data_IF_581201842086
#
_entry.id   IF_581201842086
#
_cell.length_a   1.000
_cell.length_b   1.000
_cell.length_c   1.000
_cell.angle_alpha   90.00
_cell.angle_beta   90.00
_cell.angle_gamma   90.00
#
_symmetry.space_group_name_H-M   'P 1'
#
loop_
_entity.id
_entity.type
_entity.pdbx_description
1 polymer ?
#
# COMPACT_ATOMS: atom_id res chain seq x y z
N UNK A 1 -4.76 37.65 -66.64
CA UNK A 1 -5.25 36.44 -66.71
C UNK A 1 -5.47 36.44 -65.12
N UNK A 2 -6.40 35.73 -64.57
CA UNK A 2 -7.07 35.80 -63.46
C UNK A 2 -6.73 34.52 -62.45
N UNK A 3 -5.77 34.66 -61.33
CA UNK A 3 -5.01 33.58 -60.71
C UNK A 3 -6.21 32.79 -59.92
N UNK A 4 -7.17 31.45 -60.13
CA UNK A 4 -7.86 30.96 -59.10
C UNK A 4 -7.29 30.62 -58.01
N UNK A 5 -7.14 31.31 -56.94
CA UNK A 5 -6.54 30.15 -55.17
C UNK A 5 -7.82 29.15 -55.13
N UNK A 6 -6.96 27.93 -54.96
CA UNK A 6 -7.83 26.81 -54.53
C UNK A 6 -8.04 26.46 -53.19
N UNK A 7 -8.78 27.16 -52.29
CA UNK A 7 -8.75 26.53 -50.89
C UNK A 7 -9.23 25.43 -50.61
N UNK A 8 -8.27 24.58 -50.12
CA UNK A 8 -8.40 23.02 -49.80
C UNK A 8 -8.81 23.52 -48.06
N UNK A 9 -9.86 22.87 -48.12
CA UNK A 9 -10.62 22.62 -46.92
C UNK A 9 -10.20 21.64 -46.17
N UNK A 10 -9.29 21.21 -45.35
CA UNK A 10 -9.00 19.87 -44.49
C UNK A 10 -10.19 19.57 -43.03
N UNK A 11 -10.91 18.65 -43.81
CA UNK A 11 -11.76 18.37 -42.33
C UNK A 11 -10.84 17.12 -41.33
N UNK A 12 -11.07 18.06 -40.14
CA UNK A 12 -10.34 17.34 -39.50
C UNK A 12 -11.57 16.38 -38.83
N UNK A 13 -11.61 14.62 -39.25
CA UNK A 13 -11.70 13.74 -38.55
C UNK A 13 -11.74 13.67 -36.63
N UNK A 14 -12.09 13.91 -36.25
CA UNK A 14 -12.83 13.58 -34.62
C UNK A 14 -12.58 12.30 -34.61
N UNK A 15 -11.59 11.65 -34.26
CA UNK A 15 -11.72 10.15 -34.07
C UNK A 15 -12.41 10.28 -32.18
N UNK A 16 -13.50 10.11 -31.93
CA UNK A 16 -14.49 9.59 -31.17
C UNK A 16 -13.62 8.03 -30.11
N UNK A 17 -12.84 8.22 -29.69
CA UNK A 17 -11.82 6.82 -29.13
C UNK A 17 -12.76 7.01 -28.02
N UNK A 18 -13.78 5.70 -28.13
CA UNK A 18 -14.64 5.61 -26.80
C UNK A 18 -14.04 5.12 -26.56
N UNK A 19 -13.40 5.90 -24.76
CA UNK A 19 -12.88 5.69 -23.50
C UNK A 19 -14.03 5.18 -22.97
N UNK A 20 -13.57 3.72 -22.67
CA UNK A 20 -14.36 2.82 -21.68
C UNK A 20 -14.59 3.59 -20.30
N UNK A 21 -15.99 3.33 -19.91
CA UNK A 21 -16.17 3.64 -18.48
C UNK A 21 -15.55 2.97 -17.88
N UNK A 22 -14.84 4.72 -16.61
CA UNK A 22 -13.72 4.58 -15.73
C UNK A 22 -14.65 3.75 -14.88
N UNK A 23 -14.04 2.43 -14.01
CA UNK A 23 -14.61 1.66 -12.82
C UNK A 23 -13.98 2.09 -11.55
N UNK A 24 -12.92 2.82 -11.28
CA UNK A 24 -12.60 3.38 -10.23
C UNK A 24 -13.08 4.83 -10.50
N UNK A 25 -14.10 4.63 -9.72
CA UNK A 25 -14.83 6.18 -9.16
C UNK A 25 -14.25 6.91 -8.03
N UNK A 26 -14.94 8.22 -8.19
CA UNK A 26 -14.51 9.11 -6.86
C UNK A 26 -13.95 8.52 -5.23
N UNK A 27 -15.22 7.27 -5.38
CA UNK A 27 -15.11 6.77 -3.99
C UNK A 27 -13.70 5.93 -3.93
N UNK A 28 -13.34 5.34 -4.58
CA UNK A 28 -12.39 4.64 -4.60
C UNK A 28 -11.07 5.41 -4.17
N UNK A 29 -11.08 6.36 -5.05
CA UNK A 29 -9.26 7.08 -4.97
C UNK A 29 -9.28 7.66 -3.33
N UNK A 30 -10.49 8.31 -2.94
CA UNK A 30 -10.52 9.03 -1.95
C UNK A 30 -10.48 7.90 -0.36
N UNK A 31 -10.70 6.83 -0.58
CA UNK A 31 -11.21 5.91 0.18
C UNK A 31 -9.40 4.94 0.33
N UNK A 32 -9.07 4.66 -0.59
CA UNK A 32 -7.66 4.93 -0.72
C UNK A 32 -6.62 5.63 -0.36
N UNK A 33 -6.90 6.41 -0.82
CA UNK A 33 -5.30 7.71 0.15
C UNK A 33 -6.21 7.54 1.63
N UNK A 34 -6.90 8.08 2.09
CA UNK A 34 -7.90 8.44 3.52
C UNK A 34 -7.12 6.91 4.32
N UNK A 35 -7.47 5.87 3.39
CA UNK A 35 -6.92 4.39 4.50
C UNK A 35 -5.20 4.23 4.19
N UNK A 36 -4.89 4.60 3.28
CA UNK A 36 -3.27 5.04 3.39
C UNK A 36 -2.67 6.12 4.29
N UNK A 37 -3.09 7.08 4.36
CA UNK A 37 -2.56 8.52 5.53
C UNK A 37 -2.94 7.72 6.84
N UNK A 38 -4.64 7.55 6.64
CA UNK A 38 -4.87 6.98 8.41
C UNK A 38 -3.86 5.80 8.75
N UNK A 39 -3.17 4.83 8.22
CA UNK A 39 -2.35 3.99 8.63
C UNK A 39 -1.18 4.35 9.14
N UNK A 40 -0.53 4.82 8.11
CA UNK A 40 0.68 5.66 8.34
C UNK A 40 0.57 6.77 9.39
N UNK A 41 -0.81 7.78 9.58
CA UNK A 41 -0.45 8.19 10.91
C UNK A 41 -0.64 7.70 12.47
N UNK A 42 -1.50 6.44 12.24
CA UNK A 42 -1.56 5.82 13.42
C UNK A 42 -0.23 5.45 13.58
N UNK A 43 0.55 4.43 12.84
CA UNK A 43 1.99 3.76 12.80
C UNK A 43 2.87 4.75 13.46
N UNK A 44 3.23 6.02 12.61
CA UNK A 44 3.70 7.57 13.30
C UNK A 44 3.52 7.42 15.40
N UNK A 45 1.86 7.50 15.31
CA UNK A 45 1.64 7.77 16.96
C UNK A 45 2.09 7.09 17.54
N UNK A 46 2.19 5.75 16.94
CA UNK A 46 2.37 4.26 17.87
C UNK A 46 3.62 3.63 17.89
N UNK A 47 5.08 4.96 17.43
CA UNK A 47 6.19 4.83 17.45
C UNK A 47 6.99 6.04 17.60
N UNK A 48 6.15 6.70 18.03
CA UNK A 48 6.62 8.39 18.84
C UNK A 48 6.94 8.12 19.91
N UNK A 49 8.48 8.91 20.01
CA UNK A 49 8.78 9.11 21.17
C UNK A 49 9.39 7.48 22.36
N UNK A 50 9.30 6.45 21.43
CA UNK A 50 9.44 5.29 22.37
C UNK A 50 11.37 5.33 22.51
N UNK A 51 11.71 4.76 23.68
CA UNK A 51 13.06 4.56 24.08
C UNK A 51 13.68 3.16 23.07
N UNK A 52 15.00 3.45 22.80
CA UNK A 52 15.62 2.11 22.20
C UNK A 52 15.47 1.45 22.98
N UNK A 53 15.50 0.65 24.30
CA UNK A 53 14.95 -0.44 24.84
C UNK A 53 13.76 -0.69 24.41
N UNK A 54 12.47 0.26 24.19
CA UNK A 54 11.15 -0.22 23.88
C UNK A 54 11.15 -0.54 22.28
N UNK A 55 12.05 0.15 21.76
CA UNK A 55 12.27 -0.44 20.14
C UNK A 55 12.34 -1.40 20.10
N UNK A 56 13.54 -2.11 20.92
CA UNK A 56 13.98 -3.84 20.43
C UNK A 56 13.55 -4.75 21.94
N UNK A 57 12.97 -4.12 22.20
CA UNK A 57 12.36 -5.05 23.46
C UNK A 57 11.69 -6.66 22.95
N UNK A 58 11.49 -7.48 22.73
CA UNK A 58 11.37 -9.01 22.70
C UNK A 58 10.75 -9.40 23.68
N UNK A 59 9.29 -10.01 23.76
CA UNK A 59 8.52 -10.75 24.60
C UNK A 59 8.88 -11.92 24.46
N UNK A 60 9.72 -12.90 23.88
CA UNK A 60 10.73 -14.21 23.99
C UNK A 60 11.16 -13.71 22.30
N UNK A 61 12.30 -15.33 22.24
CA UNK A 61 12.98 -15.44 21.48
C UNK A 61 13.06 -15.39 20.09
N UNK A 62 11.53 -15.83 20.07
CA UNK A 62 11.41 -15.78 18.84
C UNK A 62 10.16 -15.23 18.05
N UNK A 63 9.88 -14.08 18.66
CA UNK A 63 8.80 -12.80 18.65
C UNK A 63 9.75 -11.72 18.24
N UNK A 64 9.23 -10.84 16.98
CA UNK A 64 9.66 -9.80 16.84
C UNK A 64 9.90 -8.82 17.82
N UNK A 65 10.68 -7.80 17.70
CA UNK A 65 10.28 -6.12 18.77
C UNK A 65 9.58 -5.32 17.75
N UNK A 66 9.23 -4.16 18.47
CA UNK A 66 8.44 -3.18 17.41
C UNK A 66 9.75 -3.05 16.31
N UNK A 67 10.65 -2.62 16.23
CA UNK A 67 12.08 -2.25 15.47
C UNK A 67 11.61 -3.25 14.59
N UNK A 68 11.84 -4.32 14.42
CA UNK A 68 11.40 -5.74 13.53
C UNK A 68 9.96 -5.35 12.46
N UNK A 69 9.41 -4.99 13.36
CA UNK A 69 7.66 -5.45 13.15
C UNK A 69 7.74 -3.92 11.89
N UNK A 70 8.44 -2.94 12.20
CA UNK A 70 8.30 -1.75 11.21
C UNK A 70 9.36 -1.59 10.13
N UNK A 71 10.29 -2.23 10.53
CA UNK A 71 10.94 -3.17 9.70
C UNK A 71 10.17 -3.55 8.40
N UNK A 72 9.76 -4.76 8.65
CA UNK A 72 8.90 -5.88 7.87
C UNK A 72 7.90 -4.82 7.16
N UNK A 73 7.04 -4.02 7.68
CA UNK A 73 6.16 -2.96 7.33
C UNK A 73 6.95 -2.41 6.21
N UNK A 74 8.11 -1.71 6.47
CA UNK A 74 8.83 -0.99 5.26
C UNK A 74 9.00 -1.70 3.89
N UNK A 75 9.37 -2.87 4.34
CA UNK A 75 10.24 -3.88 3.55
C UNK A 75 9.03 -4.27 2.43
N UNK A 76 7.69 -4.12 2.71
CA UNK A 76 6.35 -4.90 2.21
C UNK A 76 6.01 -3.62 1.14
N UNK A 77 6.50 -1.94 1.78
CA UNK A 77 6.30 -0.97 1.10
C UNK A 77 6.80 -1.11 -0.74
N UNK A 78 8.06 -1.65 -0.31
CA UNK A 78 8.88 -1.66 -1.61
C UNK A 78 8.39 -2.53 -2.80
N UNK A 79 7.77 -3.74 -2.20
CA UNK A 79 6.90 -4.73 -2.89
C UNK A 79 6.19 -4.25 -3.33
N UNK A 80 5.26 -3.69 -2.88
CA UNK A 80 4.05 -3.05 -3.03
C UNK A 80 4.20 -1.58 -4.09
N UNK A 81 5.09 -0.97 -3.82
CA UNK A 81 5.78 0.56 -5.02
C UNK A 81 6.02 -0.69 -5.91
N UNK A 82 6.69 -1.10 -6.08
CA UNK A 82 6.93 -2.24 -7.57
C UNK A 82 5.83 -2.45 -8.27
N UNK A 83 4.62 -3.44 -7.60
CA UNK A 83 3.70 -3.93 -7.96
C UNK A 83 2.61 -2.72 -8.43
N UNK A 84 2.21 -2.19 -7.68
CA UNK A 84 1.66 -0.95 -8.22
C UNK A 84 2.41 -0.35 -9.50
N UNK A 85 3.53 -0.08 -9.43
CA UNK A 85 4.10 0.41 -10.74
C UNK A 85 4.06 -0.38 -11.69
N UNK A 86 4.38 -1.88 -11.51
CA UNK A 86 4.28 -2.60 -12.58
C UNK A 86 2.37 -2.69 -12.83
N UNK A 87 1.75 -3.01 -12.22
CA UNK A 87 0.23 -3.12 -12.62
C UNK A 87 -0.10 -1.89 -13.38
N UNK A 88 -0.23 -1.00 -12.94
CA UNK A 88 -0.54 0.62 -13.33
C UNK A 88 0.07 0.64 -14.83
N UNK A 89 1.80 0.03 -15.06
CA UNK A 89 1.29 0.07 -16.78
C UNK A 89 0.89 -1.11 -17.65
N UNK A 90 0.62 -2.00 -17.27
CA UNK A 90 -0.09 -3.07 -17.96
C UNK A 90 -1.11 -2.89 -18.50
N UNK A 91 -1.36 -3.55 -19.70
CA UNK A 91 -2.73 -3.43 -20.51
C UNK A 91 -3.91 -3.29 -19.58
N UNK A 92 -5.17 -2.53 -19.78
CA UNK A 92 -5.87 -2.87 -18.74
C UNK A 92 -6.67 -4.52 -19.10
N UNK A 93 -7.59 -5.00 -17.86
CA UNK A 93 -8.01 -6.34 -18.32
C UNK A 93 -9.22 -6.49 -17.24
N UNK A 94 -10.36 -5.95 -17.96
CA UNK A 94 -11.71 -5.46 -17.67
C UNK A 94 -12.49 -7.32 -17.53
N UNK A 95 -11.63 -7.91 -18.05
CA UNK A 95 -12.43 -9.30 -18.77
C UNK A 95 -11.92 -10.54 -16.80
N UNK A 96 -11.26 -9.95 -16.16
CA UNK A 96 -10.34 -10.16 -15.20
C UNK A 96 -11.67 -9.93 -13.76
N UNK A 97 -12.03 -8.37 -13.63
CA UNK A 97 -12.90 -8.16 -12.58
C UNK A 97 -13.55 -9.45 -11.88
N UNK A 98 -14.21 -10.04 -13.20
CA UNK A 98 -15.33 -11.25 -12.44
C UNK A 98 -14.43 -12.61 -11.63
N UNK A 99 -12.95 -13.08 -11.72
CA UNK A 99 -12.22 -13.32 -11.45
C UNK A 99 -11.92 -13.20 -10.06
N UNK A 100 -11.62 -11.34 -9.75
CA UNK A 100 -11.18 -11.35 -7.97
C UNK A 100 -12.00 -11.49 -7.04
N UNK A 101 -11.69 -11.83 -5.94
CA UNK A 101 -12.66 -11.48 -4.69
C UNK A 101 -13.04 -10.47 -4.45
N UNK A 102 -14.09 -10.11 -4.06
CA UNK A 102 -15.08 -9.14 -3.60
C UNK A 102 -13.72 -8.27 -2.35
N UNK A 103 -13.68 -7.04 -2.32
CA UNK A 103 -13.33 -5.88 -1.43
C UNK A 103 -13.53 -6.56 0.20
N UNK A 104 -14.43 -6.68 0.21
CA UNK A 104 -14.78 -7.81 2.08
C UNK A 104 -13.74 -8.89 1.98
N UNK A 105 -13.35 -9.41 1.13
CA UNK A 105 -12.42 -10.65 1.30
C UNK A 105 -11.55 -9.89 2.02
N UNK A 106 -10.54 -9.41 1.50
CA UNK A 106 -9.43 -8.92 2.09
C UNK A 106 -9.51 -8.14 3.71
N UNK A 107 -10.42 -7.10 2.95
CA UNK A 107 -11.18 -6.92 4.98
C UNK A 107 -10.73 -8.07 6.34
N UNK A 108 -11.86 -9.52 5.62
CA UNK A 108 -11.64 -10.35 6.83
C UNK A 108 -10.09 -10.92 6.31
N UNK A 109 -9.21 -10.80 6.15
CA UNK A 109 -7.93 -11.24 5.59
C UNK A 109 -7.44 -10.54 7.08
N UNK A 110 -7.80 -9.37 7.22
CA UNK A 110 -6.90 -8.42 7.28
C UNK A 110 -7.22 -8.34 9.17
N UNK A 111 -8.54 -8.47 9.31
CA UNK A 111 -8.83 -8.84 10.63
C UNK A 111 -8.74 -10.39 11.16
N UNK A 112 -8.58 -11.43 10.73
CA UNK A 112 -8.72 -12.41 11.37
C UNK A 112 -7.25 -13.02 12.46
N UNK A 113 -6.65 -13.27 13.17
CA UNK A 113 -5.76 -13.62 14.10
C UNK A 113 -4.85 -14.86 14.11
N UNK A 114 -4.84 -15.16 12.91
CA UNK A 114 -4.40 -16.56 12.68
C UNK A 114 -2.88 -16.12 12.14
N UNK A 115 -1.25 -16.83 13.20
CA UNK A 115 -0.08 -16.79 13.01
C UNK A 115 0.27 -16.59 11.68
N UNK A 116 0.95 -15.78 10.71
CA UNK A 116 1.17 -16.07 9.58
C UNK A 116 2.97 -15.96 9.31
N UNK A 117 3.20 -16.74 8.54
CA UNK A 117 4.59 -16.88 8.21
C UNK A 117 5.35 -15.75 7.64
N UNK A 118 5.89 -15.05 7.70
CA UNK A 118 7.17 -13.97 6.61
C UNK A 118 7.66 -14.40 5.41
N UNK A 119 7.00 -14.85 4.60
CA UNK A 119 8.29 -14.66 3.48
C UNK A 119 9.78 -14.50 3.58
N UNK A 120 10.71 -14.79 3.16
CA UNK A 120 12.10 -14.43 3.33
C UNK A 120 12.19 -13.09 3.11
N UNK A 121 12.54 -12.81 1.85
CA UNK A 121 12.31 -11.91 1.41
C UNK A 121 11.72 -10.50 2.02
N UNK A 122 10.56 -10.70 2.82
CA UNK A 122 10.14 -9.55 4.03
C UNK A 122 10.53 -9.70 5.80
N UNK A 123 11.30 -11.01 5.39
CA UNK A 123 11.63 -11.06 6.90
C UNK A 123 13.32 -9.96 7.55
N UNK A 124 12.06 -9.36 9.06
CA UNK A 124 13.37 -8.39 9.58
C UNK A 124 14.82 -8.75 9.08
N UNK A 125 15.76 -7.87 8.77
CA UNK A 125 17.72 -7.95 8.53
C UNK A 125 18.34 -7.65 9.63
N UNK A 126 18.07 -6.79 10.60
CA UNK A 126 18.39 -5.61 10.96
C UNK A 126 18.96 -4.64 10.53
N UNK A 127 19.20 -4.73 9.31
CA UNK A 127 19.81 -3.57 8.39
C UNK A 127 19.66 -1.98 8.77
N UNK A 128 18.69 -1.86 8.48
CA UNK A 128 17.95 -0.57 9.24
C UNK A 128 17.39 -0.66 10.76
N UNK A 129 18.00 0.15 11.46
CA UNK A 129 18.13 0.45 13.23
C UNK A 129 16.94 1.25 13.37
N UNK A 130 15.95 0.70 14.30
CA UNK A 130 15.08 1.60 14.64
C UNK A 130 14.34 2.36 14.62
N UNK A 131 14.43 3.36 14.66
CA UNK A 131 13.79 4.27 13.97
C UNK A 131 13.48 4.95 12.85
N UNK A 132 14.89 4.35 11.98
CA UNK A 132 15.01 4.65 10.53
C UNK A 132 14.21 3.59 9.95
N UNK A 133 14.06 2.94 10.52
CA UNK A 133 12.80 1.75 9.71
C UNK A 133 11.51 2.80 9.32
N UNK A 134 11.13 3.31 10.38
CA UNK A 134 9.85 4.33 10.31
C UNK A 134 10.26 5.13 9.25
N UNK A 135 11.04 5.60 9.69
CA UNK A 135 11.63 6.69 8.06
C UNK A 135 11.14 6.19 6.85
N UNK A 136 12.45 5.31 6.28
CA UNK A 136 12.16 3.92 5.23
C UNK A 136 10.49 3.84 4.94
N UNK A 137 9.53 3.35 5.74
CA UNK A 137 7.99 3.33 5.71
C UNK A 137 7.62 4.97 4.83
N UNK A 138 7.98 5.66 5.56
CA UNK A 138 6.87 6.83 5.41
C UNK A 138 7.20 7.18 4.40
N UNK A 139 8.35 7.16 3.92
CA UNK A 139 8.82 7.70 2.48
C UNK A 139 7.94 6.87 1.27
N UNK A 140 8.12 5.79 1.24
CA UNK A 140 7.56 4.78 0.00
C UNK A 140 5.96 5.07 0.52
N UNK A 141 5.69 5.24 1.76
CA UNK A 141 3.73 5.50 1.79
C UNK A 141 4.09 6.75 1.29
N UNK A 142 4.31 7.83 1.30
CA UNK A 142 4.20 9.22 0.94
C UNK A 142 4.05 8.82 -0.38
N UNK A 143 5.34 8.57 -0.60
CA UNK A 143 5.25 8.25 -2.97
C UNK A 143 3.53 7.70 -2.99
N UNK A 144 3.36 6.54 -2.08
CA UNK A 144 2.28 5.78 -2.45
C UNK A 144 0.80 6.94 -2.77
N UNK A 145 0.97 7.11 -1.33
CA UNK A 145 -0.12 8.16 -0.85
C UNK A 145 -0.56 9.64 -2.66
N UNK A 146 0.81 10.13 -2.84
CA UNK A 146 0.77 10.84 -3.78
C UNK A 146 0.66 10.52 -5.28
N UNK A 147 0.80 9.25 -5.27
CA UNK A 147 0.51 8.42 -7.09
C UNK A 147 -0.85 8.19 -6.75
N UNK A 148 -1.73 7.85 -5.57
CA UNK A 148 -2.78 7.74 -5.38
C UNK A 148 -3.65 8.70 -5.75
N UNK A 149 -3.24 9.99 -4.81
CA UNK A 149 -4.24 11.01 -5.29
C UNK A 149 -4.40 11.67 -6.61
N UNK A 150 -2.79 11.35 -7.45
CA UNK A 150 -3.03 11.64 -8.31
C UNK A 150 -3.37 11.30 -9.65
N UNK A 151 -2.84 9.99 -9.85
CA UNK A 151 -3.14 9.15 -10.88
C UNK A 151 -4.49 8.83 -12.04
N UNK A 152 -4.49 9.13 -12.57
CA UNK A 152 -5.42 9.25 -13.77
C UNK A 152 -6.21 7.30 -13.75
N UNK A 153 -5.11 6.64 -13.78
CA UNK A 153 -5.19 5.49 -14.16
C UNK A 153 -6.76 4.57 -13.76
N UNK A 154 -7.26 3.78 -14.01
CA UNK A 154 -8.26 3.24 -14.09
C UNK A 154 -8.13 1.91 -12.83
N UNK A 155 -8.09 2.12 -11.65
CA UNK A 155 -7.17 0.71 -10.81
C UNK A 155 -8.15 -0.63 -10.45
N UNK A 156 -9.06 -0.47 -10.68
CA UNK A 156 -10.24 -1.87 -10.93
C UNK A 156 -9.99 -2.67 -12.06
N UNK A 157 -9.56 -1.93 -13.47
CA UNK A 157 -8.69 -2.77 -14.71
C UNK A 157 -7.69 -3.23 -14.82
N UNK A 158 -6.72 -2.36 -13.87
CA UNK A 158 -5.34 -3.11 -13.59
C UNK A 158 -4.87 -4.33 -12.70
N UNK A 159 -4.40 -5.21 -13.05
CA UNK A 159 -4.12 -6.61 -12.30
C UNK A 159 -3.12 -6.81 -11.93
N UNK A 160 -2.39 -7.30 -10.64
CA UNK A 160 -1.14 -7.80 -10.79
C UNK A 160 -0.58 -8.99 -11.83
N UNK A 161 0.40 -8.75 -11.64
CA UNK A 161 1.45 -9.61 -12.72
C UNK A 161 1.30 -11.12 -12.07
N UNK A 162 0.73 -11.51 -11.53
CA UNK A 162 0.83 -12.73 -10.64
C UNK A 162 -0.08 -13.49 -11.60
N UNK A 163 0.62 -15.08 -11.44
CA UNK A 163 0.17 -16.55 -12.60
C UNK A 163 -0.78 -16.68 -11.41
N UNK A 164 -1.54 -16.48 -10.63
CA UNK A 164 -2.44 -16.97 -9.95
C UNK A 164 -3.97 -16.59 -10.55
N UNK A 165 -4.57 -17.85 -9.74
CA UNK A 165 -6.15 -18.01 -10.50
C UNK A 165 -6.89 -16.83 -10.17
N UNK A 166 -6.69 -16.00 -9.19
CA UNK A 166 -8.16 -14.69 -8.73
C UNK A 166 -7.03 -13.60 -8.56
N UNK A 167 -6.42 -13.30 -9.68
CA UNK A 167 -5.39 -11.75 -9.26
C UNK A 167 -6.05 -10.74 -8.58
N UNK A 168 -5.53 -10.11 -7.65
CA UNK A 168 -6.14 -8.26 -7.30
C UNK A 168 -5.78 -7.84 -8.50
N UNK A 169 -7.02 -6.73 -8.28
CA UNK A 169 -6.82 -5.39 -8.65
C UNK A 169 -6.03 -4.35 -7.93
N UNK A 170 -5.47 -3.36 -9.08
CA UNK A 170 -4.86 -2.44 -7.94
C UNK A 170 -5.55 -1.71 -6.89
N UNK A 171 -6.47 -1.30 -7.30
CA UNK A 171 -7.21 -1.04 -5.88
C UNK A 171 -7.27 -2.13 -4.56
N UNK A 172 -7.00 -3.25 -5.09
CA UNK A 172 -7.01 -4.08 -4.19
C UNK A 172 -5.93 -4.42 -2.99
N UNK A 173 -4.97 -4.28 -4.04
CA UNK A 173 -3.80 -4.18 -3.96
C UNK A 173 -3.24 -3.32 -2.88
N UNK A 174 -3.79 -1.88 -3.13
CA UNK A 174 -3.85 -1.23 -2.00
C UNK A 174 -4.35 -1.46 -1.04
N UNK A 175 -5.67 -1.83 -0.88
CA UNK A 175 -6.94 -2.39 0.49
C UNK A 175 -5.30 -3.68 1.06
N UNK A 176 -4.90 -4.05 0.45
CA UNK A 176 -4.23 -5.21 0.91
C UNK A 176 -2.54 -4.56 1.86
N UNK A 177 -2.63 -3.24 0.88
CA UNK A 177 -1.46 -2.41 1.74
C UNK A 177 -1.35 -1.77 2.82
N UNK A 178 -2.72 -1.14 3.04
CA UNK A 178 -3.32 -0.59 4.27
C UNK A 178 -3.71 -1.26 5.38
N UNK A 179 -4.33 -2.17 5.01
CA UNK A 179 -4.51 -3.56 5.76
C UNK A 179 -3.49 -4.21 6.79
N UNK A 180 -2.58 -4.21 6.00
CA UNK A 180 -1.50 -5.07 6.83
C UNK A 180 -0.97 -4.18 7.71
N UNK A 181 -0.70 -2.68 7.70
CA UNK A 181 -0.11 -1.72 8.73
C UNK A 181 -1.58 -2.04 9.79
N UNK A 182 -2.39 -2.31 9.65
CA UNK A 182 -3.69 -2.22 11.01
C UNK A 182 -2.92 -3.72 11.38
N UNK A 183 -3.23 -4.64 10.46
CA UNK A 183 -3.31 -5.89 11.64
C UNK A 183 -1.49 -5.95 12.23
N UNK A 184 -0.43 -5.34 11.29
CA UNK A 184 1.10 -5.11 12.52
C UNK A 184 0.77 -4.13 13.21
N UNK A 185 -0.31 -2.93 13.71
CA UNK A 185 -0.71 -1.76 14.55
C UNK A 185 -0.90 -2.86 15.60
N UNK A 186 -1.93 -4.01 15.53
CA UNK A 186 -2.44 -4.90 16.53
C UNK A 186 -1.46 -5.45 17.35
N UNK A 187 -0.11 -5.82 16.21
CA UNK A 187 0.95 -6.76 17.09
C UNK A 187 1.85 -5.50 17.77
N UNK A 188 1.95 -4.44 17.41
CA UNK A 188 2.64 -3.35 18.46
C UNK A 188 1.85 -3.06 19.60
N UNK A 189 0.64 -2.91 19.49
CA UNK A 189 0.07 -2.61 20.74
C UNK A 189 -0.24 -3.84 21.58
N UNK A 190 0.32 -5.24 21.37
CA UNK A 190 0.31 -6.34 22.05
C UNK A 190 1.68 -6.54 22.59
N UNK A 191 2.96 -5.98 21.82
CA UNK A 191 3.96 -6.35 22.35
C UNK A 191 4.09 -5.03 23.84
N UNK A 192 3.50 -3.61 23.30
CA UNK A 192 3.42 -2.56 24.79
C UNK A 192 2.73 -3.27 25.69
N UNK A 193 1.65 -4.05 25.48
CA UNK A 193 0.90 -4.47 26.80
C UNK A 193 1.48 -5.15 27.47
N UNK A 194 3.03 -6.10 26.89
CA UNK A 194 3.32 -6.76 27.89
C UNK A 194 3.85 -6.53 29.23
N UNK A 195 3.80 -7.58 30.41
CA UNK A 195 4.32 -6.93 31.51
C UNK A 195 5.77 -6.32 31.70
N UNK A 196 6.45 -6.94 31.06
CA UNK A 196 7.83 -6.33 30.72
C UNK A 196 8.26 -5.48 29.85
N UNK A 197 7.38 -4.74 29.27
CA UNK A 197 7.81 -4.37 28.25
C UNK A 197 8.20 -2.55 29.16
N UNK A 198 9.61 -1.99 28.82
CA UNK A 198 9.92 -1.14 29.33
C UNK A 198 8.95 0.13 29.58
N UNK A 199 8.91 0.29 30.40
CA UNK A 199 8.58 1.71 31.17
C UNK A 199 9.07 2.94 30.63
N UNK A 200 8.51 4.07 30.14
CA UNK A 200 9.63 5.49 30.62
C UNK A 200 9.65 5.44 32.10
N UNK A 201 11.27 5.73 32.01
CA UNK A 201 11.61 6.24 33.35
C UNK A 201 11.35 7.60 33.24
N UNK A 202 10.67 8.24 34.48
CA UNK A 202 10.54 9.33 34.70
C UNK A 202 11.53 10.20 34.64
N UNK A 203 12.88 11.26 33.66
CA UNK A 203 13.24 11.33 34.17
C UNK A 203 13.08 12.58 34.95
N UNK A 204 13.39 12.82 36.53
CA UNK A 204 12.97 13.59 37.01
C UNK A 204 14.01 15.13 36.76
#
# INVERSE_FOLDING_TARGET
>A
MKALIAVFTVAMLTVNGSQAQKIWTEADPNYTVDNLKRTRDELIRETENLSDAQWHFHEAPDRWSIAEVVEHLALWEIIWAREISMGNRSTPRPDLIATSSPDSYYHDFIMENKAHVSPDFSRPTGFIQGKNNLIFFTRLRNQAIGFADTTQADMRVQFELTATKYPRNMHQVYIYQWGHVDRHMRQIRKIKAHPNYPKETATN
#
